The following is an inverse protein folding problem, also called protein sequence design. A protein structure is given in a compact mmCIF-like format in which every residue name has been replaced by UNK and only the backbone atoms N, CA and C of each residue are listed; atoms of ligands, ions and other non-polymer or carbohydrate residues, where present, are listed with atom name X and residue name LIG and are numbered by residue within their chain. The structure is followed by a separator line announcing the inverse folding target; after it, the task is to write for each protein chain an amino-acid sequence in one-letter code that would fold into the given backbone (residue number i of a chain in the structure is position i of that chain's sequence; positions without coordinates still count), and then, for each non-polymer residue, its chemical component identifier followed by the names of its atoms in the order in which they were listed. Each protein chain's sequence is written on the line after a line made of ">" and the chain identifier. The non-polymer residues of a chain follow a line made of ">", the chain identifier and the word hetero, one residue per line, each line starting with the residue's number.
data_IF_430024516047
#
_entry.id   IF_430024516047
#
_cell.length_a   1.000
_cell.length_b   1.000
_cell.length_c   1.000
_cell.angle_alpha   90.00
_cell.angle_beta   90.00
_cell.angle_gamma   90.00
#
_symmetry.space_group_name_H-M   'P 1'
#
loop_
_entity.id
_entity.type
_entity.pdbx_description
1 polymer ?
#
# COMPACT_ATOMS: atom_id res chain seq x y z
N UNK A 1 22.80 37.14 -12.84
CA UNK A 1 21.48 36.21 -11.63
C UNK A 1 22.39 35.33 -11.33
N UNK A 2 22.16 34.89 -10.18
CA UNK A 2 22.89 33.36 -9.79
C UNK A 2 21.35 32.45 -9.58
N UNK A 3 21.37 31.24 -9.94
CA UNK A 3 20.71 29.83 -9.56
C UNK A 3 20.69 30.00 -8.10
N UNK A 4 19.34 30.28 -7.32
CA UNK A 4 18.79 29.50 -6.34
C UNK A 4 18.97 27.96 -6.42
N UNK A 5 19.75 26.95 -6.04
CA UNK A 5 19.59 25.82 -5.57
C UNK A 5 17.96 25.85 -4.86
N UNK A 6 17.33 24.35 -5.39
CA UNK A 6 16.46 23.83 -4.78
C UNK A 6 16.95 23.40 -3.30
N UNK A 7 16.60 24.08 -2.17
CA UNK A 7 17.02 23.54 -0.62
C UNK A 7 15.92 22.69 -0.36
N UNK A 8 16.18 21.20 -0.92
CA UNK A 8 15.75 20.30 -0.63
C UNK A 8 15.10 19.73 1.43
N UNK A 9 14.08 20.53 1.57
CA UNK A 9 13.41 21.79 2.38
C UNK A 9 13.17 19.99 4.05
N UNK A 10 13.83 20.16 5.03
CA UNK A 10 13.86 18.87 5.81
C UNK A 10 12.78 17.75 5.92
N UNK A 11 11.74 18.57 5.89
CA UNK A 11 10.20 18.10 5.32
C UNK A 11 9.95 17.18 3.92
N UNK A 12 10.69 17.39 3.00
CA UNK A 12 10.48 16.57 1.89
C UNK A 12 11.17 14.87 2.21
N UNK A 13 12.59 15.41 2.79
CA UNK A 13 13.01 13.72 2.72
C UNK A 13 12.30 13.12 3.88
N UNK A 14 11.59 13.56 4.85
CA UNK A 14 11.00 12.93 5.57
C UNK A 14 9.45 12.61 4.81
N UNK A 15 8.82 13.13 3.59
CA UNK A 15 7.84 12.76 3.38
C UNK A 15 8.29 11.43 2.34
N UNK A 16 9.46 11.75 2.01
CA UNK A 16 10.06 10.51 0.66
C UNK A 16 10.00 9.31 1.25
N UNK A 17 10.55 9.49 2.57
CA UNK A 17 10.81 8.24 3.61
C UNK A 17 9.81 7.68 3.64
N UNK A 18 8.73 8.55 4.12
CA UNK A 18 7.53 7.57 4.14
C UNK A 18 6.78 6.93 2.83
N UNK A 19 6.83 7.78 2.09
CA UNK A 19 5.83 7.87 0.30
C UNK A 19 7.03 6.40 0.26
N UNK A 20 8.07 5.86 0.34
CA UNK A 20 9.10 4.88 0.09
C UNK A 20 8.96 3.63 0.97
N UNK A 21 8.67 3.71 2.49
CA UNK A 21 7.91 2.84 3.46
C UNK A 21 6.68 2.13 2.54
N UNK A 22 5.40 3.00 2.77
CA UNK A 22 4.27 2.50 2.03
C UNK A 22 4.29 2.05 0.81
N UNK A 23 5.06 2.28 -0.10
CA UNK A 23 5.11 1.37 -1.19
C UNK A 23 5.66 0.32 -0.94
N UNK A 24 7.07 -0.07 -0.61
CA UNK A 24 7.42 -1.36 -0.12
C UNK A 24 6.74 -2.11 0.80
N UNK A 25 5.87 -1.44 1.53
CA UNK A 25 5.15 -2.39 2.21
C UNK A 25 3.57 -3.11 1.35
N UNK A 26 2.97 -2.38 0.32
CA UNK A 26 2.26 -2.37 -1.06
C UNK A 26 2.70 -4.07 -1.16
N UNK A 27 3.98 -3.31 -1.82
CA UNK A 27 4.87 -4.63 -2.69
C UNK A 27 4.79 -5.77 -2.13
N UNK A 28 5.40 -5.91 -0.51
CA UNK A 28 5.40 -7.22 0.23
C UNK A 28 3.85 -7.50 0.80
N UNK A 29 3.06 -6.98 0.76
CA UNK A 29 1.90 -7.54 0.64
C UNK A 29 1.09 -8.11 -0.48
N UNK A 30 1.80 -7.21 -2.03
CA UNK A 30 1.24 -8.27 -3.25
C UNK A 30 1.33 -9.49 -3.78
N UNK A 31 2.27 -10.52 -3.06
CA UNK A 31 2.40 -11.99 -2.92
C UNK A 31 0.63 -12.63 -1.85
N UNK A 32 0.64 -12.20 -0.72
CA UNK A 32 -0.09 -12.19 -0.18
C UNK A 32 -1.85 -12.00 -0.81
N UNK A 33 -1.95 -11.20 -0.85
CA UNK A 33 -3.15 -10.54 -1.57
C UNK A 33 -3.55 -11.26 -2.49
N UNK A 34 -1.98 -12.00 -3.77
CA UNK A 34 -2.47 -13.30 -4.60
C UNK A 34 -2.69 -14.06 -4.08
N UNK A 35 -2.33 -14.84 -3.02
CA UNK A 35 -2.56 -16.30 -2.56
C UNK A 35 -4.14 -16.00 -1.96
N UNK A 36 -4.45 -14.85 -1.07
CA UNK A 36 -5.74 -14.79 -0.32
C UNK A 36 -6.92 -14.92 -1.94
N UNK A 37 -6.63 -14.12 -3.10
CA UNK A 37 -7.42 -14.46 -4.10
C UNK A 37 -7.58 -15.45 -4.64
N UNK A 38 -6.59 -16.44 -4.67
CA UNK A 38 -6.43 -17.89 -5.05
C UNK A 38 -7.36 -18.82 -4.33
N UNK A 39 -7.25 -18.24 -2.94
CA UNK A 39 -7.98 -19.03 -2.10
C UNK A 39 -9.19 -18.77 -1.83
N UNK A 40 -9.46 -17.33 -1.60
CA UNK A 40 -11.09 -17.24 -0.88
C UNK A 40 -11.81 -16.87 -2.00
N UNK A 41 -11.14 -16.30 -3.29
CA UNK A 41 -11.82 -15.33 -4.46
C UNK A 41 -11.34 -13.92 -4.18
N UNK A 42 -10.89 -13.60 -6.07
CA UNK A 42 -10.53 -12.37 -5.94
C UNK A 42 -11.11 -10.44 -5.81
N UNK A 43 -12.65 -10.98 -4.84
CA UNK A 43 -12.99 -9.82 -4.73
C UNK A 43 -12.80 -8.79 -3.57
N UNK A 44 -12.97 -7.55 -3.53
CA UNK A 44 -12.43 -6.48 -2.41
C UNK A 44 -12.70 -7.22 -1.01
N UNK A 45 -14.09 -7.63 -0.86
CA UNK A 45 -15.28 -7.78 -0.16
C UNK A 45 -14.19 -9.09 0.92
N UNK A 46 -14.29 -10.50 0.07
CA UNK A 46 -13.53 -11.49 0.53
C UNK A 46 -12.19 -11.32 1.22
N UNK A 47 -11.32 -10.46 0.26
CA UNK A 47 -10.19 -10.61 0.57
C UNK A 47 -9.94 -10.01 1.48
N UNK A 48 -10.76 -8.67 1.97
CA UNK A 48 -10.89 -7.57 3.39
C UNK A 48 -11.33 -8.62 4.67
N UNK A 49 -11.99 -9.54 4.21
CA UNK A 49 -12.65 -10.65 5.38
C UNK A 49 -11.68 -11.55 5.44
N UNK A 50 -10.74 -12.22 4.97
CA UNK A 50 -9.74 -12.96 5.06
C UNK A 50 -8.50 -11.87 6.25
N UNK A 51 -8.02 -10.86 5.23
CA UNK A 51 -7.24 -10.14 6.30
C UNK A 51 -6.94 -9.57 7.24
N UNK A 52 -8.58 -9.50 7.55
CA UNK A 52 -9.41 -9.24 9.22
C UNK A 52 -9.49 -10.39 9.85
N UNK A 53 -10.06 -11.76 9.06
CA UNK A 53 -9.87 -13.04 10.33
C UNK A 53 -8.67 -13.27 10.41
N UNK A 54 -7.46 -13.19 9.47
CA UNK A 54 -6.03 -13.68 10.26
C UNK A 54 -5.45 -12.34 10.66
N UNK A 55 -6.02 -11.15 11.25
CA UNK A 55 -5.45 -10.86 11.62
C UNK A 55 -4.35 -9.23 11.13
N UNK A 56 -4.52 -9.31 10.05
CA UNK A 56 -3.51 -8.31 9.30
C UNK A 56 -3.18 -7.47 9.55
N UNK A 57 -2.47 -6.72 10.22
CA UNK A 57 -1.86 -4.56 10.15
C UNK A 57 -2.02 -4.04 9.13
N UNK A 58 -2.82 -3.08 9.73
CA UNK A 58 -2.45 -1.99 8.47
C UNK A 58 -1.42 -1.15 8.57
N UNK A 59 -1.01 -0.21 7.25
CA UNK A 59 0.38 0.41 7.56
C UNK A 59 -0.15 1.51 8.31
N UNK A 60 -1.27 2.09 8.71
CA UNK A 60 -0.99 3.05 9.42
C UNK A 60 -1.91 2.60 10.81
N UNK A 61 -2.05 1.60 11.73
CA UNK A 61 -2.49 0.75 12.29
C UNK A 61 -4.33 0.28 12.01
N UNK A 62 -4.34 -0.46 13.33
CA UNK A 62 -5.47 -1.10 12.94
C UNK A 62 -5.50 -2.61 12.52
N UNK A 63 -6.33 -3.93 13.00
CA UNK A 63 -6.29 -4.82 12.01
C UNK A 63 -7.65 -5.08 11.37
N UNK A 64 -9.18 -4.26 10.96
CA UNK A 64 -10.08 -4.47 10.27
C UNK A 64 -9.90 -4.23 8.97
N UNK A 65 -9.65 -5.04 8.19
CA UNK A 65 -10.00 -4.38 6.35
C UNK A 65 -10.96 -4.43 5.96
N UNK A 66 -11.68 -3.17 5.00
CA UNK A 66 -12.84 -2.54 4.66
C UNK A 66 -12.02 -3.09 3.09
N UNK A 67 -13.36 -3.49 2.09
CA UNK A 67 -13.25 -3.48 0.66
C UNK A 67 -13.09 -2.36 0.38
N UNK A 68 -13.03 -0.92 0.68
CA UNK A 68 -12.62 -0.01 0.03
C UNK A 68 -11.10 0.43 0.42
N UNK A 69 -10.37 -0.51 1.30
CA UNK A 69 -8.66 0.28 1.93
C UNK A 69 -8.18 -1.15 0.37
N UNK A 70 -8.71 -2.00 0.47
CA UNK A 70 -8.22 -3.48 -0.49
C UNK A 70 -8.40 -2.43 -2.22
N UNK A 71 -9.43 -1.89 -2.39
CA UNK A 71 -9.24 -1.20 -3.82
C UNK A 71 -8.29 -0.46 -3.69
N UNK A 72 -7.76 0.10 -2.89
CA UNK A 72 -7.35 1.40 -2.92
C UNK A 72 -5.32 0.29 -2.95
N UNK A 73 -5.53 -0.67 -2.69
CA UNK A 73 -4.17 -1.22 -2.33
C UNK A 73 -3.70 -1.94 -3.93
N UNK A 74 -5.04 -2.17 -4.57
CA UNK A 74 -5.02 -2.77 -5.78
C UNK A 74 -4.82 -1.96 -6.49
N UNK A 75 -5.64 -0.99 -6.55
CA UNK A 75 -5.50 0.40 -7.67
C UNK A 75 -4.19 0.84 -7.73
N UNK A 76 -3.40 1.06 -6.22
CA UNK A 76 -1.89 1.59 -6.26
C UNK A 76 -0.73 0.18 -6.86
N UNK A 77 -1.44 -0.79 -6.23
CA UNK A 77 0.00 -1.76 -7.26
C UNK A 77 0.08 -1.92 -9.09
N UNK A 78 -1.45 -1.41 -9.26
CA UNK A 78 -1.58 -1.65 -10.86
C UNK A 78 -1.11 -0.12 -11.08
N UNK A 79 -1.10 0.95 -10.81
CA UNK A 79 -0.10 2.28 -11.16
C UNK A 79 1.36 1.86 -10.29
N UNK A 80 1.21 1.29 -10.28
CA UNK A 80 3.45 1.06 -9.47
C UNK A 80 3.77 0.08 -10.44
N UNK A 81 2.85 -0.89 -10.94
CA UNK A 81 3.69 -1.62 -12.25
C UNK A 81 4.22 -1.08 -13.26
N UNK A 82 5.38 -1.02 -13.91
CA UNK A 82 5.70 -0.56 -15.40
C UNK A 82 4.52 -1.38 -16.15
N UNK A 83 3.81 -0.92 -17.00
CA UNK A 83 3.29 -1.57 -18.57
C UNK A 83 4.14 -2.25 -19.17
#
# INVERSE_FOLDING_TARGET
>A
MRPSAPTLRKGDAGRNAAAARARRYRQDLAPVLAAIAAEAGPTPERIASFLTRCGVRKPRGGRVWTPPDVRRILSRLSAEQPS
#
